data_IF_870661365315
#
_entry.id   IF_870661365315
#
_cell.length_a   1.000
_cell.length_b   1.000
_cell.length_c   1.000
_cell.angle_alpha   90.00
_cell.angle_beta   90.00
_cell.angle_gamma   90.00
#
_symmetry.space_group_name_H-M   'P 1'
#
loop_
_entity.id
_entity.type
_entity.pdbx_description
1 polymer ?
#
# COMPACT_ATOMS: atom_id res chain seq x y z
N UNK A 1 -2.37 15.30 -7.73
CA UNK A 1 -2.72 14.00 -6.71
C UNK A 1 -2.31 13.87 -5.67
N UNK A 2 -2.29 13.06 -4.78
CA UNK A 2 -1.12 12.61 -3.69
C UNK A 2 -1.63 10.84 -3.44
N UNK A 3 -0.33 10.70 -3.25
CA UNK A 3 -0.29 9.10 -2.66
C UNK A 3 0.57 9.15 -1.69
N UNK A 4 0.38 7.83 -0.96
CA UNK A 4 1.35 7.72 0.03
C UNK A 4 1.79 6.03 -0.57
N UNK A 5 3.03 5.65 -0.16
CA UNK A 5 3.42 4.37 -0.34
C UNK A 5 4.12 4.19 1.06
N UNK A 6 3.69 2.83 1.30
CA UNK A 6 4.13 1.84 2.38
C UNK A 6 5.05 1.17 2.42
N UNK A 7 6.34 0.61 2.42
CA UNK A 7 7.22 -0.13 1.83
C UNK A 7 8.53 -0.09 2.25
N UNK A 8 9.50 -1.09 2.40
CA UNK A 8 10.74 -1.11 2.75
C UNK A 8 11.89 -0.90 1.74
N UNK A 9 11.41 -2.16 0.29
CA UNK A 9 11.49 -2.00 -0.60
C UNK A 9 12.14 -1.20 -1.20
N UNK A 10 13.31 -0.73 -1.79
CA UNK A 10 14.12 0.01 -2.44
C UNK A 10 13.63 0.38 -3.57
N UNK A 11 13.43 -0.68 -4.39
CA UNK A 11 13.44 -0.99 -5.86
C UNK A 11 12.05 -0.44 -6.03
N UNK A 12 10.64 -0.72 -5.01
CA UNK A 12 9.66 -0.22 -5.17
C UNK A 12 9.25 1.41 -5.29
N UNK A 13 10.02 1.73 -3.81
CA UNK A 13 10.25 3.52 -3.64
C UNK A 13 10.49 3.92 -5.46
N UNK A 14 11.68 3.28 -6.16
CA UNK A 14 12.43 3.94 -7.07
C UNK A 14 11.13 3.73 -8.19
N UNK A 15 10.30 2.27 -8.40
CA UNK A 15 9.19 2.40 -9.31
C UNK A 15 8.24 3.26 -9.55
N UNK A 16 7.49 3.86 -7.90
CA UNK A 16 7.16 4.63 -7.94
C UNK A 16 6.96 5.77 -8.19
N UNK A 17 8.32 6.29 -7.97
CA UNK A 17 9.08 7.74 -8.55
C UNK A 17 8.98 8.09 -9.43
N UNK A 18 9.69 7.16 -10.13
CA UNK A 18 9.38 6.88 -11.76
C UNK A 18 8.27 6.44 -12.63
N UNK A 19 6.99 5.98 -11.95
CA UNK A 19 6.00 5.92 -12.81
C UNK A 19 4.61 6.96 -12.18
N UNK A 20 5.21 7.60 -11.49
CA UNK A 20 3.77 8.55 -11.05
C UNK A 20 4.25 9.87 -11.91
N UNK A 21 3.40 10.90 -12.07
CA UNK A 21 3.76 12.03 -13.09
C UNK A 21 4.29 13.16 -11.65
N UNK A 22 5.41 13.67 -12.33
CA UNK A 22 5.85 14.94 -11.29
C UNK A 22 4.85 16.09 -10.80
N UNK A 23 4.10 16.33 -10.92
CA UNK A 23 3.10 16.69 -10.63
C UNK A 23 2.25 15.96 -9.14
N UNK A 24 2.26 15.05 -9.09
CA UNK A 24 1.62 13.69 -8.27
C UNK A 24 2.71 14.25 -6.96
N UNK A 25 1.89 14.17 -5.72
CA UNK A 25 2.54 14.60 -4.35
C UNK A 25 2.91 13.01 -4.23
N UNK A 26 3.92 12.02 -3.98
CA UNK A 26 4.72 10.81 -3.41
C UNK A 26 5.08 10.64 -2.22
N UNK A 27 4.77 10.73 -0.99
CA UNK A 27 4.96 10.09 0.18
C UNK A 27 5.37 8.83 0.21
N UNK A 28 6.57 8.42 1.05
CA UNK A 28 7.10 7.37 1.35
C UNK A 28 7.35 7.14 2.64
N UNK A 29 6.91 5.53 3.36
CA UNK A 29 6.80 5.63 4.32
C UNK A 29 7.21 4.29 4.90
N UNK A 30 8.16 3.96 6.14
CA UNK A 30 8.81 2.41 6.11
C UNK A 30 7.75 2.22 6.97
N UNK A 31 7.15 3.18 8.22
CA UNK A 31 6.08 2.42 9.45
C UNK A 31 5.19 2.74 8.97
N UNK A 32 3.98 1.83 9.19
CA UNK A 32 2.74 2.17 8.71
C UNK A 32 1.89 3.09 8.96
N UNK A 33 2.19 3.58 10.94
CA UNK A 33 1.62 4.29 11.93
C UNK A 33 1.38 5.67 10.51
N UNK A 34 2.95 6.21 10.85
CA UNK A 34 3.06 6.88 9.79
C UNK A 34 2.64 7.35 8.27
N UNK A 35 2.29 6.08 7.94
CA UNK A 35 1.68 6.06 6.87
C UNK A 35 0.40 6.19 6.55
N UNK A 36 -0.37 6.04 7.94
CA UNK A 36 -2.11 6.31 7.74
C UNK A 36 -1.96 8.08 8.47
N UNK A 37 -1.21 8.36 9.17
CA UNK A 37 -1.24 9.60 9.70
C UNK A 37 -0.59 10.56 8.36
N UNK A 38 -0.43 10.13 7.42
CA UNK A 38 -0.44 11.09 6.00
C UNK A 38 -1.46 10.57 5.45
N UNK A 39 -2.66 10.41 5.22
CA UNK A 39 -3.46 9.79 4.37
C UNK A 39 -4.11 11.18 4.15
N UNK A 40 -4.00 11.78 5.14
CA UNK A 40 -4.99 12.92 4.88
C UNK A 40 -4.75 14.08 3.72
N UNK A 41 -5.73 13.64 3.18
CA UNK A 41 -5.84 14.60 1.76
C UNK A 41 -5.70 13.26 0.75
N UNK A 42 -5.23 12.09 1.00
CA UNK A 42 -4.29 11.21 -0.09
C UNK A 42 -5.42 10.77 -0.90
N UNK A 43 -5.12 10.43 -2.20
CA UNK A 43 -6.33 9.90 -2.98
C UNK A 43 -5.92 8.59 -3.54
N UNK A 44 -5.12 7.71 -2.88
CA UNK A 44 -4.87 6.58 -2.69
C UNK A 44 -3.70 6.19 -1.52
N UNK A 45 -3.40 5.38 -1.39
CA UNK A 45 -2.59 4.27 -0.45
C UNK A 45 -2.05 2.89 -1.31
N UNK A 46 -1.11 3.14 -1.19
CA UNK A 46 -0.15 1.86 -1.76
C UNK A 46 0.47 1.53 -1.23
N UNK A 47 0.27 -0.26 -0.32
CA UNK A 47 0.96 -0.66 1.18
C UNK A 47 1.38 -1.88 0.46
N UNK A 48 2.77 -2.24 0.79
CA UNK A 48 3.58 -3.54 0.39
C UNK A 48 3.03 -4.06 1.77
N UNK A 49 2.75 -5.24 1.17
CA UNK A 49 2.12 -6.69 2.63
C UNK A 49 2.91 -6.81 3.50
N UNK A 50 4.19 -6.76 3.19
CA UNK A 50 5.57 -7.48 3.85
C UNK A 50 5.69 -6.13 4.82
N UNK A 51 5.71 -5.02 4.75
CA UNK A 51 6.01 -3.58 5.39
C UNK A 51 4.97 -3.81 6.81
N UNK A 52 4.12 -4.29 6.64
CA UNK A 52 3.03 -4.52 7.26
C UNK A 52 3.01 -5.66 9.15
N UNK A 53 4.19 -6.73 8.01
CA UNK A 53 4.42 -7.80 8.80
C UNK A 53 5.32 -7.17 10.40
N UNK A 54 5.08 -7.96 11.18
CA UNK A 54 6.34 -7.67 12.44
C UNK A 54 7.18 -9.06 12.07
N UNK A 55 6.62 -9.85 11.62
CA UNK A 55 7.11 -11.44 11.75
C UNK A 55 6.93 -12.03 9.92
N UNK A 56 7.90 -12.79 9.54
CA UNK A 56 7.59 -13.66 8.26
C UNK A 56 6.89 -14.55 7.94
N UNK A 57 5.54 -14.49 7.27
CA UNK A 57 4.73 -14.88 6.89
C UNK A 57 3.76 -15.34 8.02
N UNK A 58 3.27 -14.33 9.36
CA UNK A 58 2.30 -14.04 9.95
C UNK A 58 1.99 -13.48 9.72
N UNK A 59 0.54 -13.01 9.35
CA UNK A 59 -0.63 -12.54 9.02
C UNK A 59 -0.77 -10.91 10.23
N UNK A 60 -0.81 -11.64 11.35
CA UNK A 60 -0.79 -11.16 12.57
C UNK A 60 -0.94 -9.23 12.58
N UNK A 61 0.30 -8.94 11.90
CA UNK A 61 0.95 -7.83 11.70
C UNK A 61 -0.27 -6.78 10.37
N UNK A 62 -0.58 -7.87 9.89
CA UNK A 62 -1.63 -6.97 8.74
C UNK A 62 -2.91 -6.38 9.12
N UNK A 63 -3.45 -7.31 9.92
CA UNK A 63 -4.58 -7.53 10.83
C UNK A 63 -4.69 -6.06 11.36
N UNK A 64 -3.70 -5.94 12.60
CA UNK A 64 -3.36 -4.57 13.37
C UNK A 64 -3.41 -3.74 12.53
N UNK A 65 -2.60 -3.42 10.99
CA UNK A 65 -2.75 -2.32 10.22
C UNK A 65 -4.25 -2.13 9.70
N UNK A 66 -4.42 -3.44 9.48
CA UNK A 66 -6.09 -3.09 8.85
C UNK A 66 -7.50 -2.48 9.64
N UNK A 67 -7.27 -2.98 10.87
CA UNK A 67 -8.18 -2.36 11.68
C UNK A 67 -7.61 -1.20 12.10
N UNK A 68 -6.71 -0.68 12.22
CA UNK A 68 -5.67 0.69 12.65
C UNK A 68 -6.32 1.23 11.22
N UNK A 69 -6.35 1.09 9.93
CA UNK A 69 -6.51 2.01 9.06
C UNK A 69 -8.17 2.07 9.01
N UNK A 70 -9.30 1.36 9.09
CA UNK A 70 -10.71 1.42 9.24
C UNK A 70 -11.34 2.16 10.71
N UNK A 71 -10.40 2.83 11.85
CA UNK A 71 -10.78 3.10 12.65
C UNK A 71 -9.94 4.64 12.64
N UNK A 72 -9.24 4.70 11.94
CA UNK A 72 -8.23 6.41 11.29
C UNK A 72 -9.17 7.34 10.38
N UNK A 73 -9.13 8.54 11.08
CA UNK A 73 -10.37 9.31 10.78
C UNK A 73 -9.82 9.64 9.12
N UNK A 74 -8.60 10.20 9.45
CA UNK A 74 -7.78 10.44 7.28
C UNK A 74 -8.01 9.24 6.73
N UNK A 75 -7.65 7.70 7.40
CA UNK A 75 -7.14 6.96 5.94
C UNK A 75 -7.91 6.09 5.86
N UNK A 76 -9.17 5.59 6.67
CA UNK A 76 -10.20 4.81 6.59
C UNK A 76 -10.93 4.78 5.01
N UNK A 77 -11.39 6.40 4.67
CA UNK A 77 -12.08 6.30 3.22
C UNK A 77 -11.24 6.20 2.25
N UNK A 78 -9.59 6.43 2.38
CA UNK A 78 -8.74 6.51 1.38
C UNK A 78 -8.27 5.12 0.47
N UNK A 79 -8.80 4.86 -0.85
CA UNK A 79 -8.35 3.62 -1.53
C UNK A 79 -7.20 2.96 -0.71
N UNK A 80 -7.33 1.90 -1.00
CA UNK A 80 -5.75 1.01 -0.06
C UNK A 80 -5.75 0.27 -2.21
N UNK A 81 -4.15 -0.25 -2.11
CA UNK A 81 -4.16 -0.86 -3.33
C UNK A 81 -2.81 -1.81 -2.68
N UNK A 82 -3.03 -2.86 -2.51
CA UNK A 82 -2.29 -3.97 -1.70
C UNK A 82 -1.38 -4.70 -2.30
N UNK A 83 0.03 -4.63 -2.13
CA UNK A 83 1.14 -5.33 -2.98
C UNK A 83 1.50 -6.60 -2.48
N UNK A 84 1.09 -7.57 -3.43
CA UNK A 84 1.64 -8.75 -2.47
C UNK A 84 2.57 -9.64 -2.83
N UNK A 85 3.29 -10.22 -2.03
CA UNK A 85 4.45 -10.79 -2.11
C UNK A 85 4.67 -11.62 -3.41
N UNK A 86 5.70 -12.15 -4.24
CA UNK A 86 5.66 -12.83 -5.60
C UNK A 86 5.31 -14.14 -5.33
N UNK A 87 5.65 -14.68 -4.51
CA UNK A 87 5.43 -16.34 -4.05
C UNK A 87 4.73 -16.63 -3.01
N UNK A 88 3.97 -15.75 -1.84
CA UNK A 88 3.42 -16.40 -0.78
C UNK A 88 1.38 -16.45 -0.64
N UNK A 89 1.23 -17.60 -1.34
CA UNK A 89 -0.38 -17.64 -1.21
C UNK A 89 -1.59 -17.83 -0.16
N UNK A 90 -0.64 -18.83 1.19
CA UNK A 90 -1.49 -18.58 2.53
C UNK A 90 -1.31 -17.10 2.32
N UNK A 91 -0.35 -15.99 2.67
CA UNK A 91 -0.71 -14.61 3.13
C UNK A 91 -1.57 -13.80 1.93
N UNK A 92 -1.69 -13.96 0.70
CA UNK A 92 -2.53 -13.74 -0.08
C UNK A 92 -3.95 -14.44 -0.07
N UNK A 93 -4.29 -15.46 0.65
CA UNK A 93 -5.59 -15.81 0.94
C UNK A 93 -6.08 -15.14 2.00
N UNK A 94 -4.79 -14.54 3.18
CA UNK A 94 -5.74 -14.19 4.39
C UNK A 94 -6.08 -12.67 4.04
N UNK A 95 -5.50 -12.19 3.12
CA UNK A 95 -5.34 -10.50 3.25
C UNK A 95 -6.38 -10.07 2.45
N UNK A 96 -7.15 -11.03 1.67
CA UNK A 96 -7.96 -10.55 0.74
C UNK A 96 -10.00 -10.36 1.31
N UNK A 97 -9.44 -9.13 2.01
CA UNK A 97 -10.99 -9.25 2.91
C UNK A 97 -12.01 -8.24 1.98
N UNK A 98 -13.13 -8.86 2.06
CA UNK A 98 -14.11 -7.68 1.01
C UNK A 98 -14.27 -6.53 1.30
N UNK A 99 -14.25 -5.53 0.28
CA UNK A 99 -14.37 -3.74 0.42
C UNK A 99 -13.46 -3.54 1.57
N UNK A 100 -12.14 -4.21 1.94
CA UNK A 100 -10.86 -3.57 2.23
C UNK A 100 -10.04 -3.07 1.34
N UNK A 101 -9.60 -3.88 0.40
CA UNK A 101 -8.60 -3.45 -0.54
C UNK A 101 -9.79 -3.05 -1.87
N UNK A 102 -9.04 -1.81 -2.70
CA UNK A 102 -10.08 -1.56 -3.36
C UNK A 102 -9.06 -2.02 -4.82
N UNK A 103 -7.53 -2.59 -4.99
CA UNK A 103 -6.73 -3.48 -5.98
C UNK A 103 -5.38 -4.21 -5.53
N UNK A 104 -5.20 -5.51 -6.13
CA UNK A 104 -4.27 -6.16 -5.87
C UNK A 104 -3.01 -5.91 -6.54
N UNK A 105 -2.07 -5.70 -6.35
CA UNK A 105 -0.80 -5.86 -7.34
C UNK A 105 -0.26 -6.87 -6.69
N UNK A 106 0.82 -7.91 -7.50
CA UNK A 106 1.54 -9.12 -6.65
C UNK A 106 3.05 -8.26 -7.78
N UNK A 107 3.92 -8.23 -6.51
CA UNK A 107 5.89 -8.10 -7.24
C UNK A 107 6.13 -8.98 -8.05
N UNK A 108 6.86 -8.49 -8.96
CA UNK A 108 7.56 -7.23 -9.35
C UNK A 108 6.32 -6.20 -9.64
N UNK A 109 6.51 -4.81 -8.99
CA UNK A 109 5.79 -3.83 -9.24
C UNK A 109 6.16 -2.51 -10.16
N UNK A 110 6.01 -2.59 -11.42
CA UNK A 110 7.07 -1.42 -12.30
C UNK A 110 6.20 -0.78 -12.56
N UNK A 111 7.40 0.79 -12.79
CA UNK A 111 7.05 2.07 -12.54
C UNK A 111 5.26 2.20 -14.00
N UNK A 112 5.59 1.51 -14.63
CA UNK A 112 4.40 1.32 -16.22
C UNK A 112 3.19 0.50 -14.91
N UNK A 113 3.31 0.10 -13.91
CA UNK A 113 2.34 -0.67 -13.04
C UNK A 113 1.88 0.35 -12.08
N UNK A 114 2.86 1.07 -11.64
CA UNK A 114 2.37 2.32 -10.74
C UNK A 114 1.76 3.72 -12.03
N UNK A 115 2.10 3.82 -13.05
CA UNK A 115 1.36 4.39 -13.81
C UNK A 115 -0.16 4.71 -14.12
N UNK A 116 -0.38 3.41 -13.70
CA UNK A 116 -1.94 2.72 -14.69
C UNK A 116 -2.58 2.96 -13.42
N UNK A 117 -2.06 2.67 -12.52
CA UNK A 117 -2.87 2.58 -10.94
C UNK A 117 -3.04 3.60 -10.53
N UNK A 118 -2.30 5.21 -10.56
CA UNK A 118 -2.37 6.53 -10.66
C UNK A 118 -3.88 6.88 -11.20
N UNK A 119 -4.21 6.36 -12.21
CA UNK A 119 -5.27 6.47 -13.12
C UNK A 119 -6.90 5.86 -12.59
N UNK A 120 -6.60 5.03 -11.45
CA UNK A 120 -7.66 4.29 -10.92
C UNK A 120 -8.40 5.21 -9.95
N UNK A 121 -8.02 6.45 -9.55
CA UNK A 121 -8.52 7.13 -8.80
C UNK A 121 -9.29 8.83 -9.88
#
# INVERSE_FOLDING_TARGET
>A
MKFVLLTLEQELKDAAKSGLHPSDDLVVHEDWVAALDDCRGADMIFVDLLATLDEPSKIAGYERFAEAKMDHADAKGTPLVLIAPPDDYELDFMSGWPDFVFAHLRRPVTEKIFRRASTWV
#
